data_IF_995651271918
#
_entry.id   IF_995651271918
#
_cell.length_a   1.000
_cell.length_b   1.000
_cell.length_c   1.000
_cell.angle_alpha   90.00
_cell.angle_beta   90.00
_cell.angle_gamma   90.00
#
_symmetry.space_group_name_H-M   'P 1'
#
loop_
_entity.id
_entity.type
_entity.pdbx_description
1 polymer ?
#
# COMPACT_ATOMS: atom_id res chain seq x y z
N UNK A 1 49.84 6.69 -14.00
CA UNK A 1 49.17 5.06 -13.53
C UNK A 1 48.46 5.27 -12.26
N UNK A 2 48.74 5.98 -10.68
CA UNK A 2 47.88 5.99 -9.82
C UNK A 2 46.33 6.40 -10.21
N UNK A 3 46.12 7.61 -10.76
CA UNK A 3 44.82 8.25 -11.08
C UNK A 3 44.05 7.41 -11.72
N UNK A 4 44.84 6.36 -13.03
CA UNK A 4 43.59 5.85 -13.55
C UNK A 4 43.21 4.41 -12.87
N UNK A 5 44.08 3.88 -12.01
CA UNK A 5 43.03 2.51 -10.90
C UNK A 5 41.94 3.36 -10.20
N UNK A 6 42.44 4.83 -9.73
CA UNK A 6 41.32 5.49 -8.76
C UNK A 6 39.74 5.64 -9.94
N UNK A 7 40.29 5.74 -11.37
CA UNK A 7 39.24 6.48 -12.12
C UNK A 7 38.15 4.93 -12.26
N UNK A 8 39.05 3.84 -12.73
CA UNK A 8 38.16 2.38 -12.84
C UNK A 8 37.41 2.48 -11.61
N UNK A 9 38.05 2.44 -10.63
CA UNK A 9 37.36 1.94 -9.05
C UNK A 9 36.14 3.11 -8.92
N UNK A 10 36.14 4.46 -9.60
CA UNK A 10 34.75 5.22 -9.18
C UNK A 10 34.03 4.49 -10.38
N UNK A 11 34.17 4.35 -11.29
CA UNK A 11 33.32 3.47 -12.21
C UNK A 11 32.36 1.85 -12.10
N UNK A 12 33.70 1.41 -11.27
CA UNK A 12 32.83 0.24 -10.96
C UNK A 12 32.19 0.29 -9.84
N UNK A 13 32.38 1.09 -8.87
CA UNK A 13 31.39 1.67 -7.51
C UNK A 13 30.43 2.69 -8.31
N UNK A 14 30.23 3.38 -9.38
CA UNK A 14 29.12 3.78 -9.91
C UNK A 14 27.93 2.54 -10.95
N UNK A 15 28.80 1.65 -11.18
CA UNK A 15 27.69 0.67 -11.75
C UNK A 15 26.36 -0.11 -11.05
N UNK A 16 26.32 0.20 -9.46
CA UNK A 16 25.44 -0.14 -8.83
C UNK A 16 24.30 0.90 -8.45
N UNK A 17 24.83 1.91 -9.27
CA UNK A 17 23.72 3.75 -8.62
C UNK A 17 22.83 3.16 -9.89
N UNK A 18 22.43 2.02 -10.51
CA UNK A 18 21.37 2.00 -11.81
C UNK A 18 20.21 0.76 -11.12
N UNK A 19 20.42 0.69 -9.79
CA UNK A 19 19.28 -0.19 -9.03
C UNK A 19 18.42 0.74 -8.31
N UNK A 20 18.29 2.29 -8.71
CA UNK A 20 17.44 2.92 -7.87
C UNK A 20 17.13 3.93 -9.11
N UNK A 21 16.90 3.70 -10.03
CA UNK A 21 15.99 4.42 -11.02
C UNK A 21 14.48 4.31 -10.94
N UNK A 22 13.98 4.69 -9.58
CA UNK A 22 12.53 4.60 -8.98
C UNK A 22 11.61 5.22 -10.01
N UNK A 23 11.57 4.45 -11.30
CA UNK A 23 10.50 4.88 -11.65
C UNK A 23 9.23 4.29 -11.21
N UNK A 24 8.81 4.72 -10.14
CA UNK A 24 7.35 3.89 -9.47
C UNK A 24 6.54 3.51 -10.56
N UNK A 25 6.10 2.33 -10.54
CA UNK A 25 4.88 2.28 -10.74
C UNK A 25 4.03 2.84 -10.74
N UNK A 26 3.18 3.85 -12.25
CA UNK A 26 2.49 4.33 -12.28
C UNK A 26 0.52 3.33 -12.48
N UNK A 27 0.41 2.95 -11.77
CA UNK A 27 -0.65 1.89 -12.10
C UNK A 27 -1.68 2.79 -13.05
N UNK A 28 -2.11 2.59 -14.08
CA UNK A 28 -2.64 3.26 -15.09
C UNK A 28 -4.55 2.66 -14.96
N UNK A 29 -4.89 3.59 -14.23
CA UNK A 29 -6.42 3.38 -13.99
C UNK A 29 -7.09 4.40 -13.73
N UNK A 30 -8.33 4.65 -14.89
CA UNK A 30 -9.28 5.74 -14.03
C UNK A 30 -10.06 5.39 -12.47
N UNK A 31 -10.08 6.37 -12.09
CA UNK A 31 -10.83 6.47 -11.06
C UNK A 31 -11.62 7.53 -10.56
N UNK A 32 -13.01 7.22 -10.22
CA UNK A 32 -13.72 8.40 -10.12
C UNK A 32 -13.05 9.34 -8.27
N UNK A 33 -12.28 8.33 -7.96
CA UNK A 33 -11.94 9.34 -6.62
C UNK A 33 -10.54 9.43 -6.75
N UNK A 34 -9.55 10.52 -7.28
CA UNK A 34 -8.59 10.79 -7.76
C UNK A 34 -7.05 11.09 -6.21
N UNK A 35 -6.04 10.18 -6.92
CA UNK A 35 -5.35 10.45 -5.85
C UNK A 35 -4.91 11.45 -4.82
N UNK A 36 -5.52 12.74 -5.25
CA UNK A 36 -5.33 14.19 -4.66
C UNK A 36 -6.27 14.13 -3.40
N UNK A 37 -7.73 13.82 -3.94
CA UNK A 37 -8.73 13.52 -3.08
C UNK A 37 -8.23 12.73 -2.18
N UNK A 38 -7.84 11.33 -2.63
CA UNK A 38 -7.64 9.98 -1.57
C UNK A 38 -6.61 10.74 -0.45
N UNK A 39 -5.55 11.37 -1.00
CA UNK A 39 -4.91 11.68 -0.20
C UNK A 39 -5.19 12.74 1.28
N UNK A 40 -6.04 13.48 0.56
CA UNK A 40 -6.56 14.55 1.68
C UNK A 40 -7.22 14.06 2.53
N UNK A 41 -7.87 12.76 1.95
CA UNK A 41 -8.98 12.59 2.39
C UNK A 41 -8.50 11.50 3.95
N UNK A 42 -7.65 10.77 3.29
CA UNK A 42 -6.79 9.98 4.35
C UNK A 42 -6.29 10.92 5.34
N UNK A 43 -5.98 11.28 5.07
CA UNK A 43 -5.01 12.84 6.19
C UNK A 43 -6.21 12.84 7.33
N UNK A 44 -7.42 13.57 6.57
CA UNK A 44 -8.18 14.05 7.68
C UNK A 44 -8.91 12.96 8.13
N UNK A 45 -8.87 11.84 7.76
CA UNK A 45 -9.54 10.26 8.84
C UNK A 45 -8.22 10.06 9.66
N UNK A 46 -7.08 10.00 9.32
CA UNK A 46 -6.19 9.83 10.36
C UNK A 46 -5.81 11.00 11.14
N UNK A 47 -6.15 12.50 11.40
CA UNK A 47 -6.15 13.07 12.18
C UNK A 47 -7.13 13.07 13.17
N UNK A 48 -8.49 12.78 12.56
CA UNK A 48 -9.95 12.99 13.47
C UNK A 48 -9.37 11.27 14.45
N UNK A 49 -8.90 10.23 13.64
CA UNK A 49 -8.60 9.09 14.87
C UNK A 49 -7.48 8.64 15.80
N UNK A 50 -6.22 9.95 15.22
CA UNK A 50 -5.40 9.61 15.81
C UNK A 50 -5.88 10.45 17.23
N UNK A 51 -5.54 10.46 18.83
CA UNK A 51 -5.26 10.75 19.79
C UNK A 51 -3.83 11.28 20.44
N UNK A 52 -2.70 10.25 20.13
CA UNK A 52 -1.52 10.92 20.41
C UNK A 52 -0.85 10.34 19.24
N UNK A 53 0.10 11.25 19.16
CA UNK A 53 1.47 11.84 18.31
C UNK A 53 2.67 10.71 17.95
N UNK A 54 2.37 9.76 18.90
CA UNK A 54 3.17 8.64 18.84
C UNK A 54 2.16 7.36 18.76
N UNK A 55 1.26 7.30 18.51
CA UNK A 55 0.26 6.39 18.14
C UNK A 55 0.52 6.00 16.43
N UNK A 56 0.78 4.96 16.55
CA UNK A 56 1.39 4.15 15.00
C UNK A 56 0.40 4.21 14.53
N UNK A 57 -0.01 4.69 13.19
CA UNK A 57 -1.16 4.37 12.70
C UNK A 57 -0.46 3.77 11.38
N UNK A 58 -1.40 2.61 10.92
CA UNK A 58 -1.20 1.95 9.47
C UNK A 58 -2.55 2.28 8.63
N UNK A 59 -2.45 2.40 7.51
CA UNK A 59 -3.28 2.75 6.41
C UNK A 59 -3.10 1.72 5.58
N UNK A 60 -4.59 1.14 4.95
CA UNK A 60 -4.68 0.42 4.01
C UNK A 60 -5.87 0.81 3.26
N UNK A 61 -5.15 0.46 2.08
CA UNK A 61 -6.24 1.32 0.63
C UNK A 61 -6.22 0.39 -0.55
N UNK A 62 -7.77 0.81 -1.33
CA UNK A 62 -7.84 0.12 -2.73
C UNK A 62 -8.50 1.49 -3.27
N UNK A 63 -8.39 1.70 -4.77
CA UNK A 63 -8.71 2.28 -5.31
C UNK A 63 -8.99 1.73 -6.81
N UNK A 64 -10.17 2.14 -7.33
CA UNK A 64 -10.58 1.53 -9.08
C UNK A 64 -11.57 2.64 -9.50
N UNK A 65 -12.11 2.23 -10.86
CA UNK A 65 -12.88 2.93 -11.02
C UNK A 65 -14.38 2.88 -9.91
N UNK A 66 -14.40 1.97 -9.72
CA UNK A 66 -16.20 2.10 -8.95
C UNK A 66 -15.46 1.83 -7.33
N UNK A 67 -13.86 1.97 -7.12
CA UNK A 67 -13.50 1.81 -5.49
C UNK A 67 -13.20 2.54 -4.66
N UNK A 68 -13.32 3.28 -3.76
CA UNK A 68 -12.57 3.87 -3.08
C UNK A 68 -12.87 3.67 -1.43
N UNK A 69 -11.80 2.90 -0.73
CA UNK A 69 -11.65 2.24 0.82
C UNK A 69 -10.56 2.68 0.62
N UNK A 70 -10.92 3.17 2.54
CA UNK A 70 -9.57 4.02 3.10
C UNK A 70 -9.89 2.80 4.90
N UNK A 71 -9.17 2.22 5.30
CA UNK A 71 -8.83 1.89 6.55
C UNK A 71 -7.88 2.16 7.27
N UNK A 72 -7.72 2.61 8.62
CA UNK A 72 -7.05 2.88 8.97
C UNK A 72 -7.11 2.61 10.86
N UNK A 73 -5.85 1.45 10.95
CA UNK A 73 -5.44 0.78 12.08
C UNK A 73 -4.98 1.35 12.88
N UNK A 74 -4.90 2.28 13.80
CA UNK A 74 -4.59 2.11 15.61
C UNK A 74 -4.30 1.26 16.13
N UNK A 75 -2.97 1.19 17.07
CA UNK A 75 -2.45 0.49 18.38
C UNK A 75 -2.54 1.71 19.46
N UNK A 76 -3.78 1.09 20.41
CA UNK A 76 -4.17 1.79 21.62
C UNK A 76 -4.08 0.93 22.23
N UNK A 77 -3.10 0.73 23.34
CA UNK A 77 -2.62 -0.38 24.62
C UNK A 77 -2.69 -1.43 24.64
N UNK A 78 -2.45 -1.98 23.15
CA UNK A 78 -1.85 -3.26 22.55
C UNK A 78 -3.18 -3.55 22.06
N UNK A 79 -4.58 -2.61 21.76
CA UNK A 79 -5.65 -3.15 21.52
C UNK A 79 -5.54 -2.43 19.96
N UNK A 80 -5.72 -3.53 19.20
CA UNK A 80 -5.66 -2.98 17.73
C UNK A 80 -6.95 -2.35 17.64
N UNK A 81 -7.27 -1.20 17.13
CA UNK A 81 -8.50 -0.75 16.50
C UNK A 81 -8.70 -0.43 15.21
N UNK A 82 -9.90 -1.02 13.91
CA UNK A 82 -9.56 -0.50 12.83
C UNK A 82 -11.04 -0.06 12.52
N UNK A 83 -10.56 1.53 11.99
CA UNK A 83 -11.67 1.89 11.08
C UNK A 83 -11.89 1.94 9.62
N UNK A 84 -13.00 1.18 9.25
CA UNK A 84 -13.05 0.72 7.74
C UNK A 84 -14.19 2.13 7.04
N UNK A 85 -13.40 2.82 6.26
CA UNK A 85 -14.28 3.74 5.53
C UNK A 85 -14.38 3.50 3.52
N UNK A 86 -15.68 3.33 3.18
CA UNK A 86 -16.12 3.47 2.08
C UNK A 86 -16.30 4.74 1.52
N UNK A 87 -15.53 5.37 0.66
CA UNK A 87 -15.06 7.18 0.23
C UNK A 87 -16.78 7.21 -0.45
N UNK A 88 -16.99 6.09 -1.28
CA UNK A 88 -18.15 6.11 -2.16
C UNK A 88 -19.24 6.01 -2.02
N UNK A 89 -19.80 4.59 -0.95
CA UNK A 89 -21.09 4.55 0.05
C UNK A 89 -21.47 5.08 0.95
N UNK A 90 -20.38 6.42 1.56
CA UNK A 90 -19.81 6.75 2.81
C UNK A 90 -20.08 6.12 3.81
N UNK A 91 -19.81 4.39 3.65
CA UNK A 91 -20.32 3.27 5.09
C UNK A 91 -18.94 3.42 5.97
N UNK A 92 -19.28 3.39 6.93
CA UNK A 92 -18.28 3.63 7.87
C UNK A 92 -18.48 2.28 9.37
N UNK A 93 -17.44 1.52 9.40
CA UNK A 93 -17.29 0.46 10.51
C UNK A 93 -16.23 0.53 11.38
N UNK A 94 -16.12 -0.09 12.39
CA UNK A 94 -15.21 -0.29 13.00
C UNK A 94 -15.01 -2.03 13.86
N UNK A 95 -13.80 -2.39 13.03
CA UNK A 95 -13.25 -3.81 13.27
C UNK A 95 -12.22 -3.82 14.23
N UNK A 96 -12.23 -5.30 15.46
CA UNK A 96 -11.30 -5.01 16.30
C UNK A 96 -11.47 -6.83 16.35
N UNK A 97 -10.31 -7.53 16.55
CA UNK A 97 -9.87 -8.89 16.76
C UNK A 97 -9.22 -9.54 16.16
N UNK A 98 -8.98 -10.65 15.80
CA UNK A 98 -8.13 -11.59 15.28
C UNK A 98 -8.26 -11.54 13.82
N UNK A 99 -8.85 -11.11 12.87
CA UNK A 99 -9.14 -11.18 11.65
C UNK A 99 -8.12 -9.89 10.94
N UNK A 100 -8.06 -9.25 11.80
CA UNK A 100 -7.23 -7.85 11.60
C UNK A 100 -5.45 -7.89 11.47
N UNK A 101 -5.33 -8.88 12.57
CA UNK A 101 -4.06 -9.41 13.26
C UNK A 101 -3.56 -10.38 12.03
N UNK A 102 -4.17 -11.24 11.24
CA UNK A 102 -4.18 -12.06 10.16
C UNK A 102 -3.73 -11.30 8.91
N UNK A 103 -4.64 -10.16 8.71
CA UNK A 103 -4.31 -9.06 7.44
C UNK A 103 -3.00 -8.56 7.31
N UNK A 104 -3.13 -7.52 8.85
CA UNK A 104 -1.61 -6.83 8.65
C UNK A 104 -0.44 -7.76 9.05
N UNK A 105 -0.43 -9.00 9.72
CA UNK A 105 0.93 -10.43 9.53
C UNK A 105 1.08 -10.62 8.07
N UNK A 106 -0.10 -11.01 7.78
CA UNK A 106 -0.03 -11.14 5.85
C UNK A 106 0.65 -10.11 4.69
N UNK A 107 0.24 -9.01 4.79
CA UNK A 107 0.75 -8.01 4.43
C UNK A 107 2.46 -7.66 4.97
N UNK A 108 2.53 -7.72 6.30
CA UNK A 108 4.06 -7.51 6.74
C UNK A 108 5.06 -8.24 6.48
N UNK A 109 4.50 -9.68 6.31
CA UNK A 109 5.18 -11.25 6.09
C UNK A 109 6.24 -10.67 4.54
N UNK A 110 5.45 -9.95 3.62
CA UNK A 110 6.18 -9.63 2.39
C UNK A 110 6.98 -8.30 2.48
N UNK A 111 6.76 -7.63 3.68
CA UNK A 111 7.06 -6.07 3.10
C UNK A 111 8.39 -5.53 2.44
N UNK A 112 9.02 -6.23 2.19
CA UNK A 112 10.39 -6.16 0.78
C UNK A 112 9.80 -6.43 -0.60
N UNK A 113 8.82 -7.38 -0.38
CA UNK A 113 8.15 -7.43 -2.03
C UNK A 113 6.95 -6.29 -1.80
N UNK A 114 6.17 -5.63 -0.97
CA UNK A 114 5.46 -4.21 -1.24
C UNK A 114 6.37 -3.15 -1.68
N UNK A 115 7.71 -3.18 -1.46
CA UNK A 115 8.40 -1.79 -1.73
C UNK A 115 9.29 -1.98 -3.00
N UNK A 116 9.69 -3.67 -3.50
CA UNK A 116 10.52 -3.76 -4.54
C UNK A 116 9.61 -4.21 -5.46
N UNK A 117 8.24 -4.28 -5.30
CA UNK A 117 7.40 -5.35 -6.39
C UNK A 117 6.77 -3.98 -7.58
N UNK A 118 7.41 -4.76 -9.02
CA UNK A 118 7.36 -3.75 -10.36
C UNK A 118 6.18 -4.67 -11.05
N UNK A 119 5.34 -3.56 -11.30
CA UNK A 119 4.09 -4.45 -12.31
C UNK A 119 4.22 -5.64 -13.08
N UNK A 120 3.58 -6.51 -13.59
CA UNK A 120 3.84 -7.53 -14.40
C UNK A 120 3.74 -6.98 -15.70
N UNK A 121 4.90 -6.38 -16.63
CA UNK A 121 4.68 -6.29 -18.24
C UNK A 121 3.77 -7.20 -19.12
N UNK A 122 3.82 -8.21 -19.01
CA UNK A 122 3.24 -9.35 -19.32
C UNK A 122 1.77 -9.08 -19.21
N UNK A 123 0.75 -8.78 -18.27
CA UNK A 123 -0.40 -8.91 -17.62
C UNK A 123 -1.52 -7.44 -17.94
N UNK A 124 -0.75 -7.80 -19.75
CA UNK A 124 -2.20 -6.49 -20.85
C UNK A 124 -3.37 -7.27 -20.36
N UNK A 125 -4.15 -6.73 -19.24
CA UNK A 125 -5.10 -6.94 -18.73
C UNK A 125 -6.28 -5.57 -17.82
N UNK A 126 -6.83 -4.33 -18.45
CA UNK A 126 -7.67 -3.65 -18.41
C UNK A 126 -6.98 -2.91 -17.13
N UNK A 127 -7.54 -1.21 -16.78
CA UNK A 127 -6.98 -0.72 -16.21
C UNK A 127 -7.26 -1.26 -14.66
N UNK A 128 -5.43 -1.47 -13.99
CA UNK A 128 -5.25 -2.06 -12.96
C UNK A 128 -5.55 -1.50 -11.69
N UNK A 129 -6.18 -1.68 -10.90
CA UNK A 129 -6.77 -1.27 -9.80
C UNK A 129 -5.62 -0.77 -8.93
N UNK A 130 -5.59 -0.03 -7.95
CA UNK A 130 -4.09 0.60 -6.89
C UNK A 130 -4.97 -0.19 -5.86
N UNK A 131 -3.75 -0.23 -5.11
CA UNK A 131 -4.04 -1.16 -3.35
C UNK A 131 -2.90 0.29 -3.00
N UNK A 132 -3.16 0.78 -1.61
CA UNK A 132 -2.46 1.38 -0.81
C UNK A 132 -2.17 0.49 0.38
N UNK A 133 -0.71 0.94 0.76
CA UNK A 133 -0.40 0.88 2.20
C UNK A 133 0.68 1.86 2.41
N UNK A 134 0.35 2.08 3.90
CA UNK A 134 1.36 3.00 4.75
C UNK A 134 1.51 1.93 6.27
N UNK A 135 2.58 1.42 6.64
CA UNK A 135 2.81 0.81 7.92
C UNK A 135 2.99 2.05 9.30
N UNK A 136 3.22 2.94 9.09
CA UNK A 136 3.66 4.14 10.09
C UNK A 136 3.06 5.71 9.40
N UNK A 137 1.59 5.92 8.63
CA UNK A 137 1.30 7.03 8.14
C UNK A 137 1.68 8.16 9.61
N UNK A 138 1.62 9.32 9.07
CA UNK A 138 2.35 9.56 8.15
C UNK A 138 4.17 9.98 7.44
N UNK A 139 4.25 9.36 8.52
CA UNK A 139 5.88 9.31 8.45
C UNK A 139 6.75 7.88 7.27
N UNK A 140 5.89 7.28 6.96
CA UNK A 140 5.94 6.26 6.15
C UNK A 140 4.72 6.83 4.95
N UNK A 141 5.06 7.35 3.92
CA UNK A 141 4.42 7.32 2.84
C UNK A 141 3.26 6.63 2.19
N UNK A 142 2.05 6.62 1.36
CA UNK A 142 1.65 4.95 1.21
C UNK A 142 1.94 5.07 0.11
N UNK A 143 2.32 4.26 -0.24
CA UNK A 143 2.67 3.06 -1.14
C UNK A 143 1.98 2.25 -2.31
N UNK A 144 2.02 2.65 -3.37
CA UNK A 144 0.76 2.31 -4.34
C UNK A 144 1.20 0.99 -4.77
N UNK A 145 0.42 0.11 -5.23
CA UNK A 145 0.64 -1.66 -5.46
C UNK A 145 -0.52 -1.83 -6.96
N UNK A 146 0.11 -2.18 -7.88
CA UNK A 146 -0.81 -2.41 -8.78
C UNK A 146 -1.75 -3.92 -8.81
N UNK A 147 -2.84 -4.30 -9.07
CA UNK A 147 -3.59 -5.44 -9.56
C UNK A 147 -2.59 -6.32 -9.86
N UNK A 148 -1.99 -6.29 -11.00
CA UNK A 148 -1.03 -7.20 -12.04
C UNK A 148 -0.05 -7.55 -11.07
N UNK A 149 0.44 -6.72 -10.19
CA UNK A 149 1.58 -6.98 -8.83
C UNK A 149 0.96 -8.59 -8.27
N UNK A 150 -0.63 -8.30 -7.87
CA UNK A 150 -1.05 -9.32 -7.00
C UNK A 150 -1.25 -10.47 -7.86
N UNK A 151 -1.55 -10.45 -8.84
CA UNK A 151 -1.73 -11.45 -10.33
C UNK A 151 -0.28 -12.65 -10.11
N UNK A 152 0.87 -11.80 -10.24
CA UNK A 152 2.09 -12.84 -10.19
C UNK A 152 2.24 -13.80 -9.75
N UNK A 153 1.51 -13.51 -7.79
CA UNK A 153 1.51 -15.02 -7.75
C UNK A 153 0.42 -14.62 -6.15
N UNK A 154 -0.35 -15.25 -5.99
CA UNK A 154 -1.72 -15.43 -5.74
C UNK A 154 -1.38 -16.36 -4.17
N UNK A 155 -0.29 -17.11 -4.39
CA UNK A 155 0.01 -17.80 -3.17
C UNK A 155 0.57 -16.97 -2.08
N UNK A 156 1.33 -16.09 -2.21
CA UNK A 156 1.56 -15.18 -1.25
C UNK A 156 0.87 -14.39 -0.36
N UNK A 157 1.48 -14.09 0.79
CA UNK A 157 0.31 -13.95 1.76
C UNK A 157 0.47 -12.97 1.78
N UNK A 158 1.19 -11.61 1.03
CA UNK A 158 -0.02 -10.39 0.71
C UNK A 158 -0.88 -10.70 -0.21
N UNK A 159 -1.33 -11.01 -1.52
CA UNK A 159 -1.95 -11.34 -2.45
C UNK A 159 -3.25 -12.02 -1.87
N UNK A 160 -3.24 -12.88 -0.85
CA UNK A 160 -4.24 -13.97 0.10
C UNK A 160 -4.64 -12.90 1.17
N UNK A 161 -3.87 -12.02 1.70
CA UNK A 161 -4.46 -10.56 2.42
C UNK A 161 -5.29 -9.89 1.69
N UNK A 162 -4.91 -9.33 0.76
CA UNK A 162 -5.62 -8.34 -0.12
C UNK A 162 -6.85 -8.72 -0.93
N UNK A 163 -6.82 -9.76 -1.13
CA UNK A 163 -7.53 -10.53 -1.75
C UNK A 163 -9.10 -10.43 -0.47
N UNK A 164 -8.68 -10.95 0.58
CA UNK A 164 -9.39 -11.07 1.68
C UNK A 164 -9.74 -10.15 2.37
N UNK A 165 -9.05 -9.20 2.11
CA UNK A 165 -9.66 -7.01 2.96
C UNK A 165 -10.62 -6.93 1.58
N UNK A 166 -10.46 -7.44 0.09
CA UNK A 166 -11.37 -6.56 -0.83
C UNK A 166 -12.88 -7.97 -0.87
N UNK A 167 -12.76 -8.95 -0.69
CA UNK A 167 -13.64 -9.13 -0.17
C UNK A 167 -14.72 -9.09 0.74
N UNK A 168 -14.32 -8.40 1.62
CA UNK A 168 -14.62 -8.10 3.21
C UNK A 168 -15.50 -6.72 2.82
N UNK A 169 -14.87 -6.23 2.24
CA UNK A 169 -15.96 -5.22 1.67
C UNK A 169 -16.83 -5.14 0.45
N UNK A 170 -16.59 -6.27 -0.73
CA UNK A 170 -17.85 -6.36 -1.37
C UNK A 170 -18.91 -7.34 -0.95
N UNK A 171 -18.49 -7.90 0.34
CA UNK A 171 -19.88 -8.78 0.64
C UNK A 171 -20.48 -7.90 1.20
N UNK A 172 -19.99 -6.49 1.07
CA UNK A 172 -21.18 -5.91 2.13
C UNK A 172 -21.73 -4.45 1.44
N UNK A 173 -21.49 -4.64 0.27
CA UNK A 173 -22.01 -3.28 -0.52
C UNK A 173 -24.11 -3.59 -0.83
#
# INVERSE_FOLDING_TARGET
>A
MRYLISLILLLFLNKNSKAQDNSGCTCNYYSYFDMKSYLSTTDSLVKKIRRDKHEVIQVIGSRAYAVAMITVVVNRNNIKKVHCYNLRSKKYKIVTGKQIDTWLQGLLQDSSFIHTAKASPSVKSHPDNGYFISFNYPSVPLKEICHSVILSNLERPFAKSISSYLIFFNEQS
#
